data_IF_495925995487
#
_entry.id   IF_495925995487
#
_cell.length_a   1.000
_cell.length_b   1.000
_cell.length_c   1.000
_cell.angle_alpha   90.00
_cell.angle_beta   90.00
_cell.angle_gamma   90.00
#
_symmetry.space_group_name_H-M   'P 1'
#
loop_
_entity.id
_entity.type
_entity.pdbx_description
1 polymer ?
#
# COMPACT_ATOMS: atom_id res chain seq x y z
N UNK A 1 -31.38 5.60 -29.64
CA UNK A 1 -29.94 4.68 -29.92
C UNK A 1 -30.06 4.22 -28.25
N UNK A 2 -29.95 3.27 -28.60
CA UNK A 2 -29.45 2.47 -27.27
C UNK A 2 -28.56 2.57 -26.88
N UNK A 3 -27.42 2.44 -25.55
CA UNK A 3 -25.93 2.62 -26.07
C UNK A 3 -25.08 1.03 -26.38
N UNK A 4 -26.44 0.26 -26.14
CA UNK A 4 -25.50 -1.10 -27.14
C UNK A 4 -25.60 -1.19 -28.37
N UNK A 5 -25.93 -0.43 -29.06
CA UNK A 5 -25.82 0.02 -30.47
C UNK A 5 -24.73 1.23 -30.21
N UNK A 6 -24.78 1.79 -30.33
CA UNK A 6 -23.27 2.22 -30.36
C UNK A 6 -22.00 1.67 -29.67
N UNK A 7 -22.07 0.75 -28.89
CA UNK A 7 -20.73 0.01 -28.36
C UNK A 7 -20.79 -1.03 -29.59
N UNK A 8 -21.72 -1.72 -30.12
CA UNK A 8 -21.23 -2.76 -30.90
C UNK A 8 -21.32 -2.50 -32.32
N UNK A 9 -20.92 -1.02 -32.88
CA UNK A 9 -20.69 -0.46 -34.37
C UNK A 9 -19.49 -0.10 -34.19
N UNK A 10 -18.79 0.32 -33.04
CA UNK A 10 -17.59 1.08 -32.37
C UNK A 10 -16.39 -0.15 -32.90
N UNK A 11 -16.99 -1.62 -31.58
CA UNK A 11 -16.27 -2.64 -31.82
C UNK A 11 -16.09 -3.60 -33.50
N UNK A 12 -17.19 -3.43 -33.90
CA UNK A 12 -17.01 -3.49 -36.05
C UNK A 12 -16.14 -2.89 -36.30
N UNK A 13 -16.12 -1.41 -36.00
CA UNK A 13 -15.12 -0.67 -36.56
C UNK A 13 -13.89 -0.71 -36.13
N UNK A 14 -13.74 -1.19 -35.36
CA UNK A 14 -12.10 -1.48 -34.45
C UNK A 14 -11.94 -2.69 -35.47
N UNK A 15 -12.48 -3.69 -35.57
CA UNK A 15 -12.20 -4.73 -36.07
C UNK A 15 -11.89 -4.80 -37.88
N UNK A 16 -12.50 -4.02 -38.12
CA UNK A 16 -12.22 -3.52 -39.22
C UNK A 16 -11.04 -2.57 -39.69
N UNK A 17 -11.02 -1.80 -39.16
CA UNK A 17 -9.83 -0.61 -38.91
C UNK A 17 -8.17 -1.40 -38.99
N UNK A 18 -8.45 -2.25 -37.87
CA UNK A 18 -7.24 -3.03 -37.26
C UNK A 18 -6.80 -3.99 -37.92
N UNK A 19 -7.92 -4.22 -38.76
CA UNK A 19 -7.64 -5.84 -39.37
C UNK A 19 -7.65 -7.15 -38.90
N UNK A 20 -8.22 -7.09 -37.35
CA UNK A 20 -8.29 -8.42 -36.28
C UNK A 20 -9.69 -9.00 -36.57
N UNK A 21 -10.33 -10.67 -36.25
CA UNK A 21 -10.98 -11.16 -36.86
C UNK A 21 -12.24 -11.06 -35.53
N UNK A 22 -11.45 -10.45 -34.15
CA UNK A 22 -12.04 -10.50 -33.48
C UNK A 22 -12.00 -9.29 -32.09
N UNK A 23 -12.34 -8.49 -31.97
CA UNK A 23 -11.72 -7.45 -30.97
C UNK A 23 -11.63 -8.21 -29.03
N UNK A 24 -11.91 -9.33 -29.26
CA UNK A 24 -11.03 -10.03 -28.09
C UNK A 24 -9.93 -10.18 -27.77
N UNK A 25 -9.32 -10.04 -29.40
CA UNK A 25 -7.73 -10.07 -29.55
C UNK A 25 -7.30 -8.72 -28.80
N UNK A 26 -7.98 -7.68 -28.55
CA UNK A 26 -7.27 -6.60 -27.71
C UNK A 26 -7.61 -6.36 -26.23
N UNK A 27 -8.02 -7.68 -25.96
CA UNK A 27 -8.29 -7.87 -24.42
C UNK A 27 -6.81 -8.75 -23.79
N UNK A 28 -6.50 -7.68 -22.60
CA UNK A 28 -5.53 -8.20 -22.01
C UNK A 28 -5.87 -8.65 -20.64
N UNK A 29 -4.75 -9.84 -20.01
CA UNK A 29 -5.01 -10.10 -18.73
C UNK A 29 -4.67 -10.11 -17.66
N UNK A 30 -4.42 -9.61 -16.37
CA UNK A 30 -3.29 -9.07 -15.68
C UNK A 30 -2.68 -9.86 -14.87
N UNK A 31 -1.99 -9.48 -14.00
CA UNK A 31 -1.48 -10.69 -13.23
C UNK A 31 -2.38 -11.51 -11.97
N UNK A 32 -3.57 -10.88 -11.83
CA UNK A 32 -4.94 -11.53 -11.00
C UNK A 32 -5.60 -12.98 -11.90
N UNK A 33 -4.92 -13.02 -13.04
CA UNK A 33 -5.65 -13.45 -14.31
C UNK A 33 -7.44 -12.48 -14.74
N UNK A 34 -7.37 -11.31 -14.28
CA UNK A 34 -8.33 -10.42 -14.59
C UNK A 34 -8.02 -10.23 -16.11
N UNK A 35 -9.34 -10.41 -17.06
CA UNK A 35 -9.60 -9.88 -18.74
C UNK A 35 -10.02 -8.47 -18.66
N UNK A 36 -8.83 -7.65 -19.30
CA UNK A 36 -9.03 -6.40 -19.40
C UNK A 36 -9.71 -5.91 -20.96
N UNK A 37 -11.00 -5.19 -20.62
CA UNK A 37 -11.46 -5.15 -22.40
C UNK A 37 -10.89 -3.61 -23.14
N UNK A 38 -10.83 -3.53 -24.25
CA UNK A 38 -10.31 -2.13 -24.77
C UNK A 38 -11.77 -0.79 -23.94
N UNK A 39 -12.62 -1.21 -23.95
CA UNK A 39 -13.95 -0.53 -23.66
C UNK A 39 -14.56 -0.81 -22.49
N UNK A 40 -15.23 -0.27 -21.80
CA UNK A 40 -16.71 -0.67 -20.97
C UNK A 40 -17.20 0.28 -21.11
N UNK A 41 -19.07 0.03 -20.58
CA UNK A 41 -19.84 0.60 -20.67
C UNK A 41 -20.70 0.59 -19.77
N UNK A 42 -22.13 1.37 -19.28
CA UNK A 42 -22.94 1.06 -17.92
C UNK A 42 -23.28 0.02 -17.88
N UNK A 43 -23.12 -0.90 -18.70
CA UNK A 43 -23.58 -2.48 -18.70
C UNK A 43 -22.95 -3.76 -18.20
N UNK A 44 -21.87 -3.39 -18.17
CA UNK A 44 -20.24 -3.66 -17.46
C UNK A 44 -20.15 -3.77 -16.02
N UNK A 45 -20.96 -3.16 -15.17
CA UNK A 45 -20.73 -3.56 -14.11
C UNK A 45 -22.82 -3.26 -13.14
N UNK A 46 -22.68 -3.33 -12.37
CA UNK A 46 -23.75 -2.88 -10.71
C UNK A 46 -24.16 -1.63 -11.01
N UNK A 47 -25.35 -1.24 -11.72
CA UNK A 47 -25.45 -0.13 -11.79
C UNK A 47 -25.82 0.68 -10.40
N UNK A 48 -25.76 0.45 -9.15
CA UNK A 48 -25.98 1.05 -8.05
C UNK A 48 -24.85 0.91 -7.29
N UNK A 49 -23.89 2.03 -8.26
CA UNK A 49 -22.88 2.40 -7.54
C UNK A 49 -22.84 3.38 -6.27
N UNK A 50 -21.98 2.97 -5.19
CA UNK A 50 -21.99 3.88 -3.84
C UNK A 50 -20.83 4.44 -3.86
N UNK A 51 -20.47 4.94 -3.92
CA UNK A 51 -19.18 5.67 -2.88
C UNK A 51 -18.39 4.71 -2.11
N UNK A 52 -17.15 3.81 -2.60
CA UNK A 52 -16.70 3.23 -1.70
C UNK A 52 -16.45 3.55 -0.22
N UNK A 53 -16.15 4.56 0.22
CA UNK A 53 -15.73 6.14 1.15
C UNK A 53 -16.17 7.01 1.07
N UNK A 54 -16.12 7.55 2.40
CA UNK A 54 -16.83 9.31 2.55
C UNK A 54 -16.06 10.24 2.53
N UNK A 55 -14.24 9.74 2.74
CA UNK A 55 -13.43 10.68 3.81
C UNK A 55 -12.90 11.40 2.16
N UNK A 56 -12.15 12.68 2.63
CA UNK A 56 -11.78 13.40 1.16
C UNK A 56 -9.87 13.31 2.15
N UNK A 57 -10.29 13.95 3.06
CA UNK A 57 -8.82 13.83 3.82
C UNK A 57 -7.73 13.00 3.93
N UNK A 58 -6.57 13.15 3.97
CA UNK A 58 -5.81 12.18 4.70
C UNK A 58 -4.33 12.92 5.11
N UNK A 59 -3.81 11.99 6.05
CA UNK A 59 -2.44 12.19 7.10
C UNK A 59 -1.38 12.38 5.67
N UNK A 60 -0.19 13.17 5.75
CA UNK A 60 1.40 12.65 5.28
C UNK A 60 1.83 12.37 5.80
N UNK A 61 2.17 11.24 5.71
CA UNK A 61 3.24 10.25 6.69
C UNK A 61 4.70 10.58 6.38
N UNK A 62 5.60 11.28 7.67
CA UNK A 62 6.69 10.99 7.24
C UNK A 62 7.39 9.58 8.23
N UNK A 63 8.10 8.51 7.49
CA UNK A 63 8.45 7.38 7.95
C UNK A 63 9.83 7.57 8.18
N UNK A 64 10.15 7.12 9.08
CA UNK A 64 11.76 7.38 9.86
C UNK A 64 12.63 6.21 8.95
N UNK A 65 13.70 6.67 8.39
CA UNK A 65 14.03 5.44 7.70
C UNK A 65 15.28 4.77 8.85
N UNK A 66 15.23 2.94 8.75
CA UNK A 66 16.15 2.68 9.66
C UNK A 66 17.26 2.02 8.94
N UNK A 67 18.40 1.92 9.84
CA UNK A 67 18.75 2.05 11.34
C UNK A 67 18.71 3.50 11.38
N UNK A 68 18.40 4.17 12.78
CA UNK A 68 18.63 5.50 12.96
C UNK A 68 19.23 5.43 14.63
N UNK A 69 19.65 7.11 14.56
CA UNK A 69 20.46 7.58 15.61
C UNK A 69 18.94 8.48 16.21
N UNK A 70 18.89 8.72 17.58
CA UNK A 70 17.71 9.26 17.93
C UNK A 70 17.89 10.48 17.91
N UNK A 71 18.99 11.69 18.08
CA UNK A 71 19.15 12.97 18.05
C UNK A 71 18.62 13.06 16.38
N UNK A 72 19.33 12.56 15.35
CA UNK A 72 19.06 12.79 14.12
C UNK A 72 17.43 12.50 13.76
N UNK A 73 16.82 11.42 14.52
CA UNK A 73 15.84 11.16 14.09
C UNK A 73 15.00 12.07 14.44
N UNK A 74 15.07 12.90 15.83
CA UNK A 74 14.20 13.96 16.43
C UNK A 74 14.35 15.30 15.23
N UNK A 75 15.91 15.57 15.03
CA UNK A 75 15.87 16.84 14.09
C UNK A 75 14.77 16.64 12.77
N UNK A 76 15.11 14.88 12.17
CA UNK A 76 14.06 14.88 10.95
C UNK A 76 12.90 14.48 10.93
N UNK A 77 12.30 14.29 12.37
CA UNK A 77 10.32 14.61 12.50
C UNK A 77 10.36 16.02 12.72
N UNK A 78 11.19 17.57 13.37
CA UNK A 78 10.91 18.42 13.65
C UNK A 78 10.97 19.08 11.90
N UNK A 79 11.61 18.64 11.12
CA UNK A 79 12.06 19.24 9.87
C UNK A 79 10.70 18.71 8.67
N UNK A 80 10.40 17.27 8.82
CA UNK A 80 9.38 16.64 8.61
C UNK A 80 8.38 17.06 8.68
N UNK A 81 7.75 17.58 9.85
CA UNK A 81 6.20 18.17 10.16
C UNK A 81 6.84 19.48 9.78
N UNK A 82 7.92 20.57 10.06
CA UNK A 82 7.64 21.83 9.72
C UNK A 82 7.60 21.53 7.98
N UNK A 83 8.01 21.10 7.07
CA UNK A 83 7.57 20.97 6.05
C UNK A 83 6.08 20.47 5.94
N UNK A 84 5.73 20.41 6.42
CA UNK A 84 3.87 19.74 5.89
C UNK A 84 3.02 18.32 6.61
N UNK A 85 4.21 17.12 6.80
CA UNK A 85 3.78 16.02 7.34
C UNK A 85 2.36 16.44 8.60
N UNK A 86 2.03 16.00 8.45
CA UNK A 86 1.23 15.46 9.92
C UNK A 86 0.75 14.16 10.40
N UNK A 87 1.87 13.53 9.96
CA UNK A 87 2.08 12.09 10.91
C UNK A 87 3.49 11.99 10.77
N UNK A 88 3.71 10.62 12.41
CA UNK A 88 5.14 10.15 11.89
C UNK A 88 4.69 9.18 11.83
N UNK A 89 5.85 8.06 11.18
CA UNK A 89 5.70 6.74 11.34
C UNK A 89 7.22 6.13 12.00
N UNK A 90 7.46 4.97 13.17
CA UNK A 90 8.61 4.87 13.75
C UNK A 90 8.62 3.82 14.18
N UNK A 91 9.87 3.15 14.17
CA UNK A 91 10.00 2.21 14.45
C UNK A 91 10.90 2.63 15.83
N UNK A 92 9.66 1.68 17.62
CA UNK A 92 10.32 2.12 18.49
C UNK A 92 11.61 1.37 19.59
N UNK A 93 12.53 2.46 20.05
CA UNK A 93 13.15 2.10 21.07
C UNK A 93 13.54 2.71 22.74
N UNK A 94 13.09 1.96 23.16
CA UNK A 94 12.38 2.57 24.70
C UNK A 94 13.68 3.52 25.24
N UNK A 95 14.83 3.15 25.63
CA UNK A 95 16.08 3.84 25.47
C UNK A 95 16.16 5.37 24.97
N UNK A 96 15.43 5.83 23.82
CA UNK A 96 15.85 6.82 23.35
C UNK A 96 14.41 7.84 22.67
N UNK A 97 13.38 7.33 23.69
CA UNK A 97 12.22 7.43 23.46
C UNK A 97 11.86 9.28 24.00
N UNK A 98 12.67 9.43 25.04
CA UNK A 98 12.13 10.95 25.11
C UNK A 98 13.02 11.99 24.03
N UNK A 99 14.32 11.51 23.62
CA UNK A 99 14.85 12.25 22.46
C UNK A 99 14.31 12.72 21.53
N UNK A 100 13.44 10.97 21.21
CA UNK A 100 13.13 11.32 19.66
C UNK A 100 11.31 12.50 19.35
N UNK A 101 11.17 12.83 20.93
CA UNK A 101 9.90 13.61 21.04
C UNK A 101 10.37 14.98 21.59
N UNK A 102 11.38 15.21 21.64
CA UNK A 102 12.26 16.45 22.38
C UNK A 102 11.39 17.61 21.45
N UNK A 103 11.00 18.38 22.27
CA UNK A 103 10.22 19.52 20.78
C UNK A 103 8.98 19.26 20.55
N UNK A 104 8.25 18.30 20.34
CA UNK A 104 7.19 17.57 19.06
C UNK A 104 5.32 17.13 20.11
N UNK A 105 5.18 18.16 20.15
CA UNK A 105 3.52 17.72 20.82
C UNK A 105 2.73 16.79 19.90
N UNK A 106 2.97 15.52 20.42
CA UNK A 106 2.74 14.43 20.22
C UNK A 106 0.88 13.99 20.09
N UNK A 107 -0.01 15.11 20.93
CA UNK A 107 -1.28 15.29 20.50
C UNK A 107 -2.13 15.24 19.43
N UNK A 108 -1.62 16.28 18.34
CA UNK A 108 -1.52 17.02 17.57
C UNK A 108 -0.88 16.34 15.49
N UNK A 109 -0.82 15.10 15.99
CA UNK A 109 -0.08 14.63 14.99
C UNK A 109 -0.71 13.04 15.20
N UNK A 110 -0.32 12.18 13.95
CA UNK A 110 -0.91 10.77 14.09
C UNK A 110 0.46 9.98 14.19
N UNK A 111 0.62 9.64 15.17
CA UNK A 111 1.58 8.29 15.46
C UNK A 111 1.60 7.53 15.28
N UNK A 112 2.23 6.87 14.11
CA UNK A 112 2.36 5.19 13.56
C UNK A 112 3.28 4.45 13.99
N UNK A 113 3.10 3.42 15.35
CA UNK A 113 3.95 2.71 16.03
C UNK A 113 3.97 1.27 15.54
N UNK A 114 5.67 1.15 15.63
CA UNK A 114 5.51 -0.33 14.99
C UNK A 114 6.89 -0.99 16.54
N UNK A 115 7.15 -1.99 16.58
CA UNK A 115 8.07 -2.73 17.83
C UNK A 115 8.14 -3.92 18.57
N UNK A 116 8.70 -4.02 19.35
CA UNK A 116 8.47 -4.88 19.94
C UNK A 116 7.67 -4.57 21.32
N UNK A 117 6.73 -5.76 21.81
CA UNK A 117 5.64 -5.41 22.90
C UNK A 117 6.68 -4.49 23.98
N UNK A 118 7.44 -4.61 24.80
CA UNK A 118 8.46 -4.24 25.71
C UNK A 118 8.59 -2.52 25.30
N UNK A 119 8.90 -2.06 24.05
CA UNK A 119 9.37 -1.14 23.96
C UNK A 119 8.35 -0.11 23.37
N UNK A 120 6.79 -1.26 22.82
CA UNK A 120 5.32 -0.34 22.44
C UNK A 120 4.86 0.26 24.13
N UNK A 121 5.13 -0.69 25.17
CA UNK A 121 4.92 -0.71 26.20
C UNK A 121 5.50 1.01 26.51
N UNK A 122 6.94 1.02 26.83
CA UNK A 122 7.50 2.34 26.96
C UNK A 122 7.16 3.52 26.27
N UNK A 123 6.70 3.13 25.36
CA UNK A 123 6.48 4.24 24.13
C UNK A 123 4.89 4.87 24.90
N UNK A 124 4.15 3.80 24.85
CA UNK A 124 2.43 4.42 25.23
C UNK A 124 2.78 5.08 26.53
N UNK A 125 3.70 4.34 27.73
CA UNK A 125 3.48 5.17 29.06
C UNK A 125 3.76 6.71 28.94
N UNK A 126 4.93 6.48 27.61
CA UNK A 126 5.62 8.40 27.54
C UNK A 126 4.28 8.90 26.62
N UNK A 127 4.20 8.76 25.95
CA UNK A 127 2.61 9.04 25.23
C UNK A 127 1.45 9.78 25.94
N UNK A 128 1.08 8.93 27.06
CA UNK A 128 0.01 8.83 27.95
C UNK A 128 0.49 10.00 28.77
N UNK A 129 1.78 10.14 29.35
CA UNK A 129 2.27 11.18 30.12
C UNK A 129 2.81 12.57 29.73
N UNK A 130 2.74 12.37 28.43
CA UNK A 130 3.25 13.78 27.74
C UNK A 130 2.07 14.19 27.19
N UNK A 131 1.11 13.31 26.55
CA UNK A 131 0.37 13.42 25.67
C UNK A 131 -0.89 13.82 26.33
N UNK A 132 -2.11 13.20 25.94
CA UNK A 132 -3.62 13.53 26.63
C UNK A 132 -4.76 12.10 26.00
N UNK A 133 -5.54 12.13 25.93
CA UNK A 133 -6.54 10.75 25.72
C UNK A 133 -6.32 11.00 24.68
N UNK A 134 -6.50 12.11 23.31
CA UNK A 134 -6.65 12.50 22.32
C UNK A 134 -5.56 12.05 21.18
N UNK A 135 -4.80 11.46 21.55
CA UNK A 135 -3.33 11.17 21.21
C UNK A 135 -3.82 10.17 20.42
N UNK A 136 -3.93 10.61 18.33
CA UNK A 136 -3.76 9.65 17.55
C UNK A 136 -2.72 8.82 17.57
N UNK A 137 -2.98 7.48 17.78
CA UNK A 137 -2.00 6.24 17.60
C UNK A 137 -2.73 4.93 16.34
N UNK A 138 -1.99 4.91 15.38
CA UNK A 138 -1.72 3.18 15.24
C UNK A 138 -0.49 2.60 15.27
N UNK A 139 -1.31 1.69 16.04
CA UNK A 139 0.03 0.20 16.29
C UNK A 139 -0.26 -0.36 15.20
N UNK A 140 0.60 -0.83 14.64
CA UNK A 140 1.14 -1.42 13.35
C UNK A 140 1.53 -2.76 14.38
N UNK A 141 1.21 -4.01 13.86
CA UNK A 141 1.35 -4.95 14.16
C UNK A 141 2.44 -6.00 13.36
N UNK A 142 3.83 -6.15 13.79
CA UNK A 142 4.80 -6.25 12.94
C UNK A 142 4.44 -7.91 12.69
N UNK A 143 4.33 -8.63 11.60
CA UNK A 143 4.63 -9.72 11.10
C UNK A 143 5.80 -9.76 10.83
N UNK A 144 6.79 -10.71 10.95
CA UNK A 144 7.50 -11.36 10.20
C UNK A 144 7.09 -12.60 9.92
N UNK A 145 6.97 -12.67 8.20
CA UNK A 145 6.26 -13.41 7.48
C UNK A 145 5.72 -14.44 8.31
N UNK A 146 6.63 -15.34 8.82
CA UNK A 146 6.72 -16.87 9.37
C UNK A 146 6.71 -17.19 11.46
N UNK A 147 6.30 -15.42 12.04
CA UNK A 147 6.44 -15.89 13.29
C UNK A 147 5.15 -15.65 13.94
N UNK A 148 4.46 -16.39 14.22
CA UNK A 148 3.01 -16.44 14.73
C UNK A 148 2.98 -16.15 16.00
N UNK A 149 3.56 -16.23 16.99
CA UNK A 149 4.50 -16.13 18.40
C UNK A 149 3.88 -14.83 19.05
N UNK A 150 4.24 -13.36 18.09
CA UNK A 150 4.09 -12.23 18.93
C UNK A 150 2.83 -11.83 19.29
N UNK A 151 1.41 -12.35 19.10
CA UNK A 151 0.03 -12.19 19.28
C UNK A 151 -0.48 -11.66 20.65
N UNK A 152 0.37 -12.51 21.29
CA UNK A 152 -0.11 -12.46 22.83
C UNK A 152 0.75 -11.20 23.75
N UNK A 153 2.03 -11.20 23.36
CA UNK A 153 3.06 -10.28 24.00
C UNK A 153 2.52 -9.22 22.99
N UNK A 154 1.54 -8.61 22.11
CA UNK A 154 0.96 -7.46 21.24
C UNK A 154 -0.50 -7.15 22.64
N UNK A 155 -1.53 -8.52 22.52
CA UNK A 155 -2.43 -7.97 23.39
C UNK A 155 -2.22 -7.44 25.05
N UNK A 156 -1.16 -8.44 25.70
CA UNK A 156 -0.95 -7.92 26.63
C UNK A 156 -0.84 -6.37 27.01
N UNK A 157 0.24 -5.81 25.56
CA UNK A 157 0.27 -4.16 25.27
C UNK A 157 -1.17 -3.69 25.21
N UNK A 158 -1.91 -4.28 24.67
CA UNK A 158 -3.43 -3.96 24.18
C UNK A 158 -3.96 -3.61 25.78
N UNK A 159 -4.17 -4.67 26.08
CA UNK A 159 -4.69 -4.71 27.90
C UNK A 159 -4.66 -3.93 28.33
N UNK A 160 -3.11 -3.38 28.60
CA UNK A 160 -2.62 -2.77 29.36
C UNK A 160 -2.60 -0.86 29.54
N UNK A 161 -2.73 -0.79 27.76
CA UNK A 161 -3.16 0.69 27.84
C UNK A 161 -4.11 0.98 26.82
N UNK A 162 -5.68 0.20 26.08
CA UNK A 162 -6.34 0.39 25.45
C UNK A 162 -7.21 1.66 26.13
N UNK A 163 -7.45 1.58 27.25
CA UNK A 163 -8.14 2.68 28.37
C UNK A 163 -7.56 4.01 28.47
N UNK A 164 -6.28 4.20 27.94
CA UNK A 164 -5.21 5.58 28.22
C UNK A 164 -5.89 6.23 26.96
N UNK A 165 -6.02 5.78 25.58
CA UNK A 165 -6.25 6.67 24.35
C UNK A 165 -8.07 6.98 23.80
N UNK A 166 -8.28 7.13 23.87
CA UNK A 166 -9.73 7.23 22.87
C UNK A 166 -9.67 7.28 21.40
N UNK A 167 -8.58 8.00 20.72
CA UNK A 167 -8.40 7.73 19.81
C UNK A 167 -6.92 6.75 19.00
N UNK A 168 -6.97 5.75 19.54
CA UNK A 168 -6.02 4.87 19.13
C UNK A 168 -6.80 3.87 18.37
N UNK A 169 -5.95 3.24 17.34
CA UNK A 169 -6.00 2.19 16.36
C UNK A 169 -5.06 1.00 16.79
N UNK A 170 -5.55 -0.22 17.42
CA UNK A 170 -5.11 -0.85 17.78
C UNK A 170 -4.92 -2.23 16.73
N UNK A 171 -5.26 -2.13 15.82
CA UNK A 171 -5.59 -3.16 14.98
C UNK A 171 -4.81 -3.10 13.73
N UNK A 172 -3.37 -2.65 13.28
CA UNK A 172 -3.04 -1.88 12.07
C UNK A 172 -2.18 -3.52 11.73
N UNK A 173 -2.67 -3.71 10.26
CA UNK A 173 -2.11 -5.22 9.54
C UNK A 173 -0.96 -4.02 7.90
N UNK A 174 -0.13 -4.65 7.74
CA UNK A 174 0.93 -4.35 6.81
C UNK A 174 1.06 -5.37 5.66
N UNK A 175 0.71 -4.70 4.63
CA UNK A 175 0.98 -6.30 3.27
C UNK A 175 1.80 -5.90 2.38
N UNK A 176 2.85 -4.49 2.76
CA UNK A 176 4.27 -4.36 2.03
C UNK A 176 5.82 -5.66 1.93
N UNK A 177 5.26 -6.52 2.95
CA UNK A 177 6.05 -7.46 2.91
C UNK A 177 5.62 -8.69 1.49
N UNK A 178 4.58 -8.83 1.74
CA UNK A 178 3.79 -10.02 1.21
C UNK A 178 3.97 -8.96 -0.69
N UNK A 179 3.53 -8.12 -0.37
CA UNK A 179 3.32 -7.24 -1.92
C UNK A 179 5.32 -7.49 -2.51
N UNK A 180 6.01 -6.94 -1.44
CA UNK A 180 7.08 -7.73 -2.25
C UNK A 180 8.30 -9.08 -2.40
N UNK A 181 7.09 -9.57 -2.22
CA UNK A 181 7.58 -10.99 -2.08
C UNK A 181 6.37 -11.56 -3.36
N UNK A 182 5.83 -10.59 -4.27
CA UNK A 182 5.18 -10.91 -5.26
C UNK A 182 3.56 -11.34 -5.31
N UNK A 183 3.06 -10.79 -4.11
CA UNK A 183 1.63 -10.89 -3.97
C UNK A 183 0.91 -10.27 -4.95
N UNK A 184 -0.01 -10.48 -5.84
CA UNK A 184 -1.02 -9.96 -6.80
C UNK A 184 -1.98 -9.09 -6.03
N UNK A 185 -2.40 -8.49 -6.94
CA UNK A 185 -3.31 -7.21 -5.49
C UNK A 185 -4.66 -8.26 -5.41
N UNK A 186 -5.26 -8.95 -5.86
CA UNK A 186 -6.13 -9.78 -5.27
C UNK A 186 -5.84 -10.79 -3.90
N UNK A 187 -4.31 -11.31 -4.28
CA UNK A 187 -3.53 -12.11 -2.92
C UNK A 187 -3.67 -11.24 -1.95
N UNK A 188 -3.21 -10.31 -2.46
CA UNK A 188 -2.21 -9.37 -1.22
C UNK A 188 -3.68 -9.00 -0.30
N UNK A 189 -4.85 -8.48 -1.09
CA UNK A 189 -5.93 -7.79 -0.16
C UNK A 189 -6.54 -9.14 0.45
N UNK A 190 -6.50 -10.78 0.11
CA UNK A 190 -6.97 -11.35 0.75
C UNK A 190 -6.46 -12.11 1.82
N UNK A 191 -4.67 -11.96 2.14
CA UNK A 191 -3.83 -12.21 2.87
C UNK A 191 -4.32 -10.62 4.32
N UNK A 192 -4.06 -9.96 3.46
CA UNK A 192 -4.53 -8.49 4.66
C UNK A 192 -5.91 -8.57 5.59
N UNK A 193 -6.73 -8.81 4.41
CA UNK A 193 -8.11 -8.98 5.31
C UNK A 193 -8.34 -10.30 6.49
N UNK A 194 -7.82 -11.41 5.69
CA UNK A 194 -7.72 -12.74 6.77
C UNK A 194 -6.79 -12.47 8.27
N UNK A 195 -5.69 -11.66 8.16
CA UNK A 195 -4.84 -11.12 9.21
C UNK A 195 -6.23 -10.19 9.77
N UNK A 196 -6.59 -8.90 9.41
CA UNK A 196 -6.79 -8.18 9.93
C UNK A 196 -8.24 -8.36 10.61
N UNK A 197 -9.19 -9.93 10.13
CA UNK A 197 -10.02 -10.04 11.12
C UNK A 197 -9.47 -10.73 12.19
N UNK A 198 -8.53 -11.46 11.62
CA UNK A 198 -8.17 -12.86 12.80
C UNK A 198 -8.09 -11.55 14.10
N UNK A 199 -6.93 -10.59 14.05
CA UNK A 199 -6.28 -9.72 14.70
C UNK A 199 -7.65 -9.16 15.72
N UNK A 200 -8.48 -8.93 14.37
CA UNK A 200 -9.50 -7.77 15.31
C UNK A 200 -10.40 -8.65 16.04
N UNK A 201 -10.50 -9.96 15.90
CA UNK A 201 -11.33 -10.82 17.03
C UNK A 201 -10.97 -10.86 18.10
N UNK A 202 -9.69 -10.92 18.09
CA UNK A 202 -8.84 -11.08 19.58
C UNK A 202 -9.01 -9.55 20.19
N UNK A 203 -9.22 -8.60 19.58
CA UNK A 203 -9.41 -7.24 20.58
C UNK A 203 -10.82 -6.72 20.94
N UNK A 204 -10.65 -7.47 22.55
CA UNK A 204 -12.32 -7.62 23.35
C UNK A 204 -12.72 -6.08 23.32
N UNK A 205 -14.05 -5.73 23.06
CA UNK A 205 -14.41 -4.21 23.24
C UNK A 205 -13.97 -3.64 22.45
N UNK A 206 -13.18 -3.61 20.97
CA UNK A 206 -12.92 -2.20 20.65
C UNK A 206 -13.63 -2.22 19.73
N UNK A 207 -13.72 -0.50 19.73
CA UNK A 207 -14.57 -0.05 18.34
C UNK A 207 -14.11 0.91 17.83
N UNK A 208 -12.44 0.60 17.92
CA UNK A 208 -11.48 1.52 17.29
C UNK A 208 -11.41 1.50 16.09
N UNK A 209 -11.47 1.99 14.69
CA UNK A 209 -10.90 1.96 13.36
C UNK A 209 -10.36 1.01 13.72
N UNK A 210 -10.08 -0.11 12.18
CA UNK A 210 -8.81 -1.00 12.13
C UNK A 210 -8.08 -0.43 11.19
N UNK A 211 -6.93 -0.78 10.09
CA UNK A 211 -5.89 0.22 10.20
C UNK A 211 -5.45 -1.37 8.78
N UNK A 212 -5.42 -1.18 7.64
CA UNK A 212 -5.14 -1.65 6.35
C UNK A 212 -4.12 -0.92 6.14
N UNK A 213 -3.36 -1.34 5.61
CA UNK A 213 -2.06 -0.97 5.23
C UNK A 213 -1.46 -1.12 4.12
N UNK A 214 -1.83 -1.19 2.96
CA UNK A 214 -1.32 -1.68 1.39
C UNK A 214 0.13 -0.84 0.75
N UNK A 215 0.56 -1.50 0.19
CA UNK A 215 2.12 -0.78 -0.75
C UNK A 215 1.15 -0.38 -2.18
N UNK A 216 1.49 0.78 -2.87
CA UNK A 216 1.02 1.05 -3.71
C UNK A 216 1.35 0.95 -5.12
N UNK A 217 1.38 0.69 -6.32
CA UNK A 217 2.33 0.59 -7.84
C UNK A 217 1.89 2.17 -8.39
N UNK A 218 2.60 2.09 -9.34
CA UNK A 218 2.75 2.96 -10.80
C UNK A 218 1.65 2.69 -11.37
N UNK A 219 0.74 1.15 -11.60
CA UNK A 219 -0.24 1.25 -12.47
C UNK A 219 -1.58 1.72 -11.63
N UNK A 220 -1.69 3.00 -12.17
CA UNK A 220 -2.69 3.64 -11.51
C UNK A 220 -3.89 3.30 -11.56
N UNK A 221 -5.16 2.64 -12.53
CA UNK A 221 -6.17 1.94 -12.56
C UNK A 221 -6.37 1.03 -11.30
N UNK A 222 -5.44 0.02 -11.65
CA UNK A 222 -5.14 -1.09 -11.02
C UNK A 222 -5.06 -0.69 -9.33
N UNK A 223 -4.31 0.12 -8.87
CA UNK A 223 -4.16 0.36 -7.47
C UNK A 223 -5.29 0.74 -6.54
N UNK A 224 -6.04 2.47 -7.76
CA UNK A 224 -7.41 2.82 -7.14
C UNK A 224 -8.30 1.34 -7.39
N UNK A 225 -8.40 0.78 -7.79
CA UNK A 225 -9.47 -0.57 -7.68
C UNK A 225 -9.38 -1.53 -6.81
N UNK A 226 -7.69 -1.85 -6.63
CA UNK A 226 -7.36 -2.38 -5.35
C UNK A 226 -7.57 -1.95 -4.14
N UNK A 227 -7.69 -0.44 -4.03
CA UNK A 227 -8.02 -0.05 -2.87
C UNK A 227 -9.85 0.63 -2.47
N UNK A 228 -10.78 0.25 -3.56
CA UNK A 228 -11.96 0.32 -3.84
C UNK A 228 -12.55 -0.98 -3.24
N UNK A 229 -11.26 -2.09 -3.83
CA UNK A 229 -12.12 -3.56 -3.33
C UNK A 229 -11.23 -3.93 -2.40
N UNK A 230 -10.36 -3.22 -1.44
CA UNK A 230 -10.72 -3.58 0.08
C UNK A 230 -11.79 -2.91 0.82
N UNK A 231 -11.99 -2.07 0.56
CA UNK A 231 -12.99 -1.11 1.24
C UNK A 231 -14.64 -1.92 0.67
N UNK A 232 -14.86 -2.46 -0.20
CA UNK A 232 -15.89 -2.79 -0.79
C UNK A 232 -16.18 -4.17 -0.21
N UNK A 233 -15.41 -4.76 0.59
CA UNK A 233 -15.27 -6.23 0.72
C UNK A 233 -15.32 -5.86 2.44
N UNK A 234 -14.85 -5.08 3.09
CA UNK A 234 -15.09 -4.63 4.25
C UNK A 234 -16.17 -4.00 4.55
N UNK A 235 -16.94 -3.26 3.85
CA UNK A 235 -18.30 -2.95 4.17
C UNK A 235 -19.44 -3.90 3.44
N UNK A 236 -19.18 -4.61 2.36
CA UNK A 236 -20.43 -5.85 2.48
C UNK A 236 -19.84 -6.60 3.75
N UNK A 237 -18.65 -6.78 4.60
CA UNK A 237 -18.99 -7.53 5.80
C UNK A 237 -19.26 -6.75 7.32
N UNK A 238 -19.24 -5.37 7.12
CA UNK A 238 -19.81 -4.60 8.37
C UNK A 238 -21.35 -4.68 7.86
N UNK A 239 -21.96 -4.82 7.03
CA UNK A 239 -23.25 -4.85 6.72
C UNK A 239 -23.77 -6.50 7.13
N UNK A 240 -23.34 -7.39 7.50
CA UNK A 240 -23.66 -8.86 7.54
C UNK A 240 -23.24 -9.05 8.99
N UNK A 241 -22.19 -8.03 9.53
CA UNK A 241 -22.25 -7.85 11.08
C UNK A 241 -21.63 -6.43 11.55
N UNK A 242 -22.81 -6.06 12.01
CA UNK A 242 -22.35 -4.13 12.90
C UNK A 242 -21.46 -4.22 13.82
N UNK A 243 -20.81 -5.22 14.17
CA UNK A 243 -19.84 -5.35 15.25
C UNK A 243 -18.52 -5.07 14.09
N UNK A 244 -18.50 -5.19 13.62
CA UNK A 244 -16.71 -4.92 12.74
C UNK A 244 -16.96 -3.49 12.48
N UNK A 245 -15.57 -2.68 12.86
CA UNK A 245 -15.47 -1.11 13.07
C UNK A 245 -15.15 -1.17 11.88
N UNK A 246 -15.28 0.26 11.57
CA UNK A 246 -14.89 0.84 10.64
C UNK A 246 -12.97 0.41 10.25
N UNK A 247 -12.86 1.00 8.81
CA UNK A 247 -12.00 0.48 8.21
C UNK A 247 -11.20 1.83 7.64
N UNK A 248 -9.75 1.91 7.80
CA UNK A 248 -9.10 3.00 7.13
C UNK A 248 -8.07 2.39 6.50
N UNK A 249 -7.81 3.09 5.26
CA UNK A 249 -6.70 2.90 4.83
C UNK A 249 -5.54 3.25 4.77
N UNK A 250 -4.56 2.61 5.04
CA UNK A 250 -3.03 3.80 5.39
C UNK A 250 -1.96 2.96 3.68
N UNK A 251 -1.02 3.53 3.43
CA UNK A 251 -1.02 3.05 1.98
C UNK A 251 1.35 3.70 1.93
N UNK A 252 1.75 3.29 1.39
CA UNK A 252 3.25 3.33 0.64
C UNK A 252 3.03 3.30 -0.54
N UNK A 253 4.05 3.99 -1.14
CA UNK A 253 4.25 3.78 -2.52
C UNK A 253 5.67 2.12 -2.89
N UNK A 254 5.35 1.31 -3.67
CA UNK A 254 5.93 0.31 -3.77
C UNK A 254 7.17 0.28 -4.38
N UNK A 255 8.58 0.27 -3.85
CA UNK A 255 10.03 0.37 -4.41
C UNK A 255 10.29 -0.73 -5.04
N UNK A 256 9.22 -2.02 -5.48
CA UNK A 256 9.70 -2.98 -6.15
C UNK A 256 10.45 -2.86 -7.58
N UNK A 257 9.53 -1.51 -8.14
CA UNK A 257 10.58 -1.12 -9.23
C UNK A 257 11.12 0.09 -10.17
N UNK A 258 12.10 0.59 -8.27
CA UNK A 258 12.47 1.73 -8.22
C UNK A 258 13.89 1.43 -9.02
N UNK A 259 13.96 2.32 -9.79
CA UNK A 259 15.39 2.63 -10.69
C UNK A 259 16.50 3.26 -9.89
N UNK A 260 17.47 2.18 -9.47
CA UNK A 260 18.79 2.85 -8.93
C UNK A 260 19.99 3.33 -9.64
N UNK A 261 19.69 3.59 -11.12
CA UNK A 261 20.47 4.37 -12.26
C UNK A 261 19.18 5.75 -12.45
N UNK A 262 18.31 5.57 -12.27
CA UNK A 262 17.10 6.71 -12.76
C UNK A 262 16.37 6.96 -11.88
N UNK A 263 16.83 7.86 -10.69
CA UNK A 263 16.48 7.90 -9.65
C UNK A 263 15.22 9.32 -9.70
N UNK A 264 15.45 10.14 -10.47
CA UNK A 264 14.42 10.96 -11.15
C UNK A 264 13.11 10.74 -11.84
N UNK A 265 13.03 9.68 -12.29
CA UNK A 265 12.24 8.48 -13.10
C UNK A 265 11.75 8.24 -11.32
N UNK A 266 11.81 7.89 -10.30
CA UNK A 266 11.24 7.14 -9.28
C UNK A 266 10.30 8.39 -8.70
N UNK A 267 10.33 9.78 -9.25
CA UNK A 267 9.86 10.49 -8.46
C UNK A 267 8.52 10.88 -9.34
N UNK A 268 8.53 10.31 -10.76
CA UNK A 268 7.23 10.54 -11.31
C UNK A 268 6.31 9.05 -11.22
N UNK A 269 7.16 7.86 -10.84
CA UNK A 269 6.53 6.83 -10.11
C UNK A 269 6.04 7.09 -8.87
N UNK A 270 6.62 7.62 -7.67
CA UNK A 270 6.14 7.74 -6.66
C UNK A 270 4.85 8.71 -6.49
N UNK A 271 4.81 10.05 -7.63
CA UNK A 271 3.64 11.01 -7.70
C UNK A 271 2.63 9.96 -8.70
N UNK A 272 2.29 9.86 -9.03
CA UNK A 272 1.29 8.51 -9.68
C UNK A 272 1.12 7.71 -9.02
N UNK A 273 1.69 6.77 -7.52
CA UNK A 273 1.13 6.10 -7.00
C UNK A 273 0.38 6.40 -5.48
N UNK A 274 0.84 7.62 -5.38
CA UNK A 274 0.35 9.01 -4.39
C UNK A 274 -0.94 9.40 -4.59
N UNK A 275 -1.10 9.53 -6.00
CA UNK A 275 -1.96 9.94 -6.50
C UNK A 275 -3.31 8.75 -6.65
N UNK A 276 -2.95 7.86 -7.08
CA UNK A 276 -3.75 6.39 -7.19
C UNK A 276 -4.34 6.32 -5.49
N UNK A 277 -3.17 6.21 -4.75
CA UNK A 277 -3.63 6.12 -3.11
C UNK A 277 -4.77 6.98 -2.83
N UNK A 278 -4.37 8.23 -2.91
CA UNK A 278 -5.50 9.48 -2.39
C UNK A 278 -7.60 8.69 -3.75
N UNK A 279 -7.03 8.65 -4.53
CA UNK A 279 -7.99 8.83 -5.21
C UNK A 279 -8.81 7.11 -5.23
N UNK A 280 -7.82 6.28 -4.61
CA UNK A 280 -8.35 4.98 -3.84
C UNK A 280 -9.09 4.92 -2.54
N UNK A 281 -8.99 6.06 -2.06
CA UNK A 281 -9.61 6.28 -0.37
C UNK A 281 -9.29 5.89 0.63
N UNK A 282 -7.31 6.01 0.34
CA UNK A 282 -6.09 6.40 1.63
C UNK A 282 -6.39 7.77 2.31
N UNK A 283 -6.36 6.87 4.04
CA UNK A 283 -6.66 7.99 4.83
C UNK A 283 -5.16 8.36 5.73
N UNK A 284 -4.02 7.62 5.07
CA UNK A 284 -2.78 8.23 5.65
C UNK A 284 -1.85 7.91 4.24
N UNK A 285 -1.03 9.02 3.86
CA UNK A 285 -0.13 7.81 2.57
C UNK A 285 1.02 8.51 2.87
N UNK A 286 2.01 7.42 3.06
CA UNK A 286 3.57 7.23 3.23
C UNK A 286 3.82 7.16 1.45
N UNK A 287 4.89 8.57 1.45
CA UNK A 287 5.38 8.56 0.32
C UNK A 287 6.84 8.27 0.32
N UNK A 288 7.33 6.90 -0.53
CA UNK A 288 9.21 6.64 -0.07
C UNK A 288 9.48 7.53 -1.01
N UNK A 289 10.98 7.68 -0.61
CA UNK A 289 11.88 8.99 -1.59
C UNK A 289 12.37 8.09 -2.43
N UNK A 290 12.73 8.78 -3.50
CA UNK A 290 12.58 8.39 -4.78
C UNK A 290 14.29 7.80 -4.85
N UNK A 291 14.64 8.57 -4.23
CA UNK A 291 16.59 8.28 -3.79
C UNK A 291 16.75 7.43 -2.92
N UNK A 292 16.00 6.43 -2.34
CA UNK A 292 16.18 5.57 -1.15
C UNK A 292 17.19 5.08 -1.54
N UNK A 293 18.04 4.69 -2.66
CA UNK A 293 19.28 3.77 -2.52
C UNK A 293 20.18 4.86 -2.74
N UNK A 294 20.11 6.08 -2.99
CA UNK A 294 21.39 6.70 -3.15
C UNK A 294 21.49 6.28 -1.39
N UNK A 295 23.12 6.28 -1.10
CA UNK A 295 23.65 6.55 0.73
C UNK A 295 23.65 7.92 0.71
N UNK A 296 23.46 8.89 -0.02
CA UNK A 296 23.19 10.02 0.78
C UNK A 296 21.46 10.70 1.06
N UNK A 297 21.16 10.14 2.12
CA UNK A 297 19.87 10.58 2.61
C UNK A 297 19.86 12.38 2.97
N UNK A 298 20.01 12.99 2.00
CA UNK A 298 19.56 14.44 1.93
C UNK A 298 18.36 14.84 2.34
N UNK A 299 18.15 15.42 2.97
CA UNK A 299 16.68 16.00 3.40
C UNK A 299 15.67 16.69 2.25
N UNK A 300 16.46 16.72 1.02
CA UNK A 300 15.82 17.70 0.04
C UNK A 300 14.65 16.58 -0.76
N UNK A 301 15.12 15.18 -1.19
CA UNK A 301 14.20 14.17 -1.62
C UNK A 301 13.52 13.85 -0.80
N UNK A 302 13.23 13.97 0.70
CA UNK A 302 12.39 13.58 1.95
C UNK A 302 10.98 15.01 1.68
N UNK A 303 11.94 16.05 1.55
CA UNK A 303 11.06 17.39 1.40
C UNK A 303 10.00 16.84 0.02
N UNK A 304 10.87 16.53 -0.73
CA UNK A 304 9.87 16.40 -2.42
C UNK A 304 8.88 15.17 -2.12
N UNK A 305 8.86 14.10 -1.28
CA UNK A 305 8.15 13.15 -0.94
C UNK A 305 6.62 13.63 -0.20
N UNK A 306 7.39 14.80 0.49
CA UNK A 306 5.73 15.04 1.11
C UNK A 306 5.56 16.32 -0.17
N UNK A 307 6.39 17.40 -0.09
CA UNK A 307 5.97 18.21 -1.28
C UNK A 307 5.26 18.03 -2.37
N UNK A 308 5.12 16.71 -3.36
CA UNK A 308 4.59 16.07 -3.69
C UNK A 308 2.50 15.62 -3.39
N UNK A 309 2.44 15.30 -2.37
CA UNK A 309 1.29 15.35 -1.50
C UNK A 309 0.56 16.84 -1.03
N UNK A 310 1.56 17.94 -0.84
CA UNK A 310 1.03 19.22 -0.83
C UNK A 310 0.45 19.65 -1.44
N UNK A 311 0.98 19.53 -3.00
CA UNK A 311 0.63 20.00 -3.87
C UNK A 311 -0.80 19.14 -4.85
N UNK A 312 -0.96 18.08 -3.87
CA UNK A 312 -2.12 17.28 -4.57
C UNK A 312 -2.77 17.92 -3.92
N UNK A 313 -2.98 18.05 -2.15
CA UNK A 313 -3.91 18.50 -1.81
C UNK A 313 -4.37 19.53 -1.86
N UNK A 314 -3.26 20.98 -1.83
CA UNK A 314 -3.74 22.08 -1.53
C UNK A 314 -3.80 22.65 -2.98
N UNK A 315 -2.71 22.86 -3.97
CA UNK A 315 -3.01 22.89 -5.74
C UNK A 315 -3.98 22.24 -6.12
N UNK A 316 -3.94 20.88 -6.47
CA UNK A 316 -5.20 20.41 -7.08
C UNK A 316 -6.25 19.96 -6.24
N UNK A 317 -6.30 20.60 -4.94
CA UNK A 317 -7.78 20.77 -4.35
C UNK A 317 -8.27 19.27 -4.41
N UNK A 318 -7.50 18.11 -3.97
CA UNK A 318 -8.21 16.67 -3.95
C UNK A 318 -9.09 16.64 -2.93
N UNK A 319 -8.55 17.54 -1.90
CA UNK A 319 -9.11 17.29 -0.04
C UNK A 319 -10.68 17.53 -0.01
N UNK A 320 -10.65 18.44 -1.35
CA UNK A 320 -12.31 18.78 -1.34
C UNK A 320 -13.37 17.48 -2.28
N UNK A 321 -12.18 16.54 -2.62
CA UNK A 321 -13.32 14.93 -2.97
C UNK A 321 -13.13 13.97 -2.20
N UNK A 322 -13.67 13.31 -1.83
CA UNK A 322 -13.91 11.73 -1.39
C UNK A 322 -13.65 10.95 -2.82
N UNK A 323 -15.00 9.86 -3.65
CA UNK A 323 -14.47 9.50 -4.08
C UNK A 323 -14.61 9.59 -5.59
N UNK A 324 -14.23 10.23 -6.07
CA UNK A 324 -14.02 10.52 -7.63
C UNK A 324 -14.21 9.50 -8.38
N UNK A 325 -13.53 8.37 -8.26
CA UNK A 325 -13.72 7.26 -9.35
C UNK A 325 -14.97 6.93 -9.25
N UNK A 326 -15.94 6.99 -8.67
CA UNK A 326 -16.84 6.49 -8.61
C UNK A 326 -17.94 6.63 -9.78
N UNK A 327 -18.25 5.83 -9.85
CA UNK A 327 -18.93 5.51 -11.39
C UNK A 327 -17.95 5.47 -12.74
N UNK A 328 -17.24 5.59 -12.79
CA UNK A 328 -15.92 5.35 -13.79
C UNK A 328 -15.75 3.92 -14.07
N UNK A 329 -16.52 3.42 -15.73
CA UNK A 329 -17.21 1.99 -15.89
C UNK A 329 -15.81 0.82 -15.41
N UNK A 330 -14.76 1.45 -15.87
CA UNK A 330 -13.84 0.71 -16.00
C UNK A 330 -13.18 0.23 -14.46
N UNK A 331 -13.28 1.31 -13.68
CA UNK A 331 -12.70 1.71 -12.44
C UNK A 331 -13.82 0.30 -11.52
N UNK A 332 -15.43 0.67 -11.90
CA UNK A 332 -16.37 -0.14 -11.01
C UNK A 332 -15.82 -1.47 -11.38
N UNK A 333 -16.46 -2.23 -12.73
CA UNK A 333 -16.19 -3.52 -13.49
C UNK A 333 -14.27 -4.07 -12.29
N UNK A 334 -13.43 -2.88 -12.46
CA UNK A 334 -12.09 -4.10 -12.04
C UNK A 334 -12.07 -3.56 -10.62
N UNK A 335 -13.01 -3.05 -9.83
CA UNK A 335 -13.47 -3.22 -8.33
C UNK A 335 -14.02 -4.33 -7.86
N UNK A 336 -14.87 -4.58 -8.76
CA UNK A 336 -15.84 -5.85 -8.55
C UNK A 336 -15.07 -7.36 -9.19
N UNK A 337 -13.93 -7.11 -10.42
CA UNK A 337 -13.29 -8.51 -9.96
C UNK A 337 -12.10 -8.68 -9.26
N UNK A 338 -11.68 -7.52 -9.18
CA UNK A 338 -10.46 -7.64 -7.65
C UNK A 338 -11.11 -8.24 -6.62
N UNK A 339 -12.23 -7.84 -6.19
CA UNK A 339 -12.96 -7.93 -4.83
C UNK A 339 -13.58 -9.86 -5.06
N UNK A 340 -14.14 -10.21 -6.44
CA UNK A 340 -14.56 -11.17 -6.34
C UNK A 340 -13.59 -12.29 -6.39
N UNK A 341 -12.23 -11.75 -7.09
CA UNK A 341 -10.98 -13.22 -6.89
C UNK A 341 -10.31 -12.94 -5.62
N UNK A 342 -10.13 -11.81 -4.74
CA UNK A 342 -9.96 -11.52 -3.24
C UNK A 342 -11.12 -12.35 -2.32
N UNK A 343 -11.85 -12.33 -2.48
CA UNK A 343 -12.75 -13.16 -1.93
C UNK A 343 -12.52 -14.89 -2.26
N UNK A 344 -12.24 -15.52 -3.48
CA UNK A 344 -11.97 -16.40 -3.98
C UNK A 344 -10.66 -16.58 -2.71
N UNK A 345 -9.41 -16.26 -2.85
CA UNK A 345 -8.29 -16.34 -2.38
C UNK A 345 -8.83 -16.31 -0.49
N UNK A 346 -9.49 -15.57 -0.50
CA UNK A 346 -10.06 -15.47 1.38
C UNK A 346 -10.55 -17.16 1.37
N UNK A 347 -11.13 -17.54 0.56
CA UNK A 347 -12.09 -18.77 0.81
C UNK A 347 -10.82 -20.05 0.98
N UNK A 348 -9.81 -19.76 -0.11
CA UNK A 348 -8.64 -20.86 -0.21
C UNK A 348 -8.17 -20.86 1.01
N UNK A 349 -7.72 -19.38 1.44
CA UNK A 349 -6.93 -19.41 3.04
C UNK A 349 -7.81 -20.14 4.26
N UNK A 350 -9.29 -19.96 4.07
CA UNK A 350 -10.25 -20.79 4.94
C UNK A 350 -10.02 -22.29 4.40
N UNK A 351 -9.67 -22.82 3.56
CA UNK A 351 -9.51 -24.30 3.45
C UNK A 351 -8.27 -25.16 3.96
N UNK A 352 -7.65 -23.94 4.54
CA UNK A 352 -5.79 -24.40 4.46
C UNK A 352 -6.11 -24.38 6.28
N UNK A 353 -7.46 -24.42 6.91
CA UNK A 353 -7.35 -24.02 8.20
C UNK A 353 -7.28 -22.76 9.02
N UNK A 354 -7.49 -21.65 8.07
CA UNK A 354 -6.79 -20.29 8.37
C UNK A 354 -5.89 -19.38 8.22
N UNK A 355 -5.55 -18.16 8.23
CA UNK A 355 -4.66 -17.52 8.15
C UNK A 355 -3.46 -17.63 8.23
N UNK A 356 -3.25 -17.95 9.67
CA UNK A 356 -2.12 -18.76 10.86
C UNK A 356 -1.89 -20.15 10.34
N UNK A 357 -2.77 -20.80 10.38
CA UNK A 357 -2.22 -22.27 9.55
C UNK A 357 -1.78 -22.53 8.22
N UNK A 358 -2.02 -21.74 7.57
CA UNK A 358 -2.19 -21.32 5.37
C UNK A 358 -0.32 -20.66 5.81
N UNK A 359 -0.13 -19.78 6.84
CA UNK A 359 1.45 -19.29 6.64
C UNK A 359 2.43 -20.36 7.18
N UNK A 360 1.55 -20.89 8.76
CA UNK A 360 2.59 -22.00 9.16
C UNK A 360 3.41 -23.25 8.37
N UNK A 361 1.90 -23.69 7.56
CA UNK A 361 1.97 -24.29 6.68
C UNK A 361 3.52 -24.48 5.16
N UNK A 362 3.38 -23.22 5.00
CA UNK A 362 4.14 -22.50 4.32
C UNK A 362 3.31 -22.37 2.87
N UNK A 363 2.26 -22.48 2.80
CA UNK A 363 1.13 -22.59 1.61
C UNK A 363 1.00 -20.49 1.07
N UNK A 364 1.61 -20.07 2.04
CA UNK A 364 1.02 -18.63 1.65
C UNK A 364 2.60 -18.44 0.77
N UNK A 365 3.75 -19.01 1.36
CA UNK A 365 5.17 -18.48 0.30
C UNK A 365 4.89 -19.41 -0.14
N UNK A 366 4.44 -20.05 -0.83
CA UNK A 366 3.96 -21.45 -1.95
C UNK A 366 3.28 -20.30 -3.13
N UNK A 367 2.26 -19.86 -2.86
CA UNK A 367 1.51 -18.66 -3.86
C UNK A 367 2.28 -17.79 -3.84
N UNK A 368 3.46 -16.99 -3.17
CA UNK A 368 3.76 -15.94 -3.44
C UNK A 368 5.19 -16.41 -4.54
N UNK A 369 5.98 -17.19 -4.26
CA UNK A 369 6.84 -17.78 -5.03
C UNK A 369 6.17 -18.05 -6.76
N UNK A 370 5.06 -18.46 -6.54
CA UNK A 370 4.20 -19.01 -7.84
C UNK A 370 4.25 -17.78 -8.69
N UNK A 371 3.08 -16.49 -7.84
CA UNK A 371 2.91 -15.62 -8.71
C UNK A 371 4.04 -14.41 -8.64
N UNK A 372 5.02 -14.49 -8.14
CA UNK A 372 6.68 -13.86 -8.57
C UNK A 372 7.02 -13.95 -9.56
N UNK A 373 7.06 -15.84 -9.68
CA UNK A 373 7.82 -16.71 -10.99
C UNK A 373 6.97 -16.07 -11.97
N UNK A 374 5.84 -16.02 -11.84
CA UNK A 374 4.52 -15.54 -13.42
C UNK A 374 5.30 -13.88 -13.70
N UNK A 375 4.95 -13.69 -12.62
CA UNK A 375 5.65 -11.95 -13.08
C UNK A 375 6.76 -11.40 -13.33
N UNK A 376 7.83 -12.03 -13.11
CA UNK A 376 9.43 -12.20 -13.30
C UNK A 376 9.42 -12.49 -14.59
N UNK A 377 8.88 -13.61 -15.03
CA UNK A 377 8.36 -14.22 -16.41
C UNK A 377 8.18 -13.16 -17.62
N UNK A 378 7.27 -12.25 -17.45
CA UNK A 378 6.05 -11.30 -17.97
C UNK A 378 7.06 -9.84 -18.48
N UNK A 379 7.90 -9.70 -17.08
CA UNK A 379 9.17 -8.68 -16.88
C UNK A 379 10.25 -9.27 -18.12
N UNK A 380 10.44 -10.54 -18.02
CA UNK A 380 11.68 -10.88 -18.52
C UNK A 380 11.02 -10.78 -20.31
N UNK A 381 9.80 -11.45 -20.76
CA UNK A 381 9.67 -11.59 -21.64
C UNK A 381 9.27 -10.17 -22.92
N UNK A 382 9.64 -9.50 -22.00
CA UNK A 382 9.18 -7.73 -22.33
C UNK A 382 7.78 -7.90 -22.53
N UNK A 383 7.04 -8.61 -22.00
CA UNK A 383 5.14 -7.98 -21.86
C UNK A 383 4.98 -6.99 -20.55
N UNK A 384 5.96 -6.94 -20.16
CA UNK A 384 5.77 -5.20 -19.29
C UNK A 384 7.50 -4.77 -19.10
N UNK A 385 6.91 -3.48 -19.68
CA UNK A 385 7.96 -2.27 -19.82
C UNK A 385 8.32 -1.65 -18.39
N UNK A 386 9.50 -1.23 -18.06
CA UNK A 386 9.40 -0.20 -16.91
C UNK A 386 10.55 0.67 -17.67
N UNK A 387 10.35 2.01 -17.53
CA UNK A 387 10.88 3.06 -17.99
C UNK A 387 12.53 3.21 -17.77
N UNK A 388 13.41 2.46 -17.88
CA UNK A 388 14.86 2.92 -17.14
C UNK A 388 15.03 2.03 -16.77
N UNK A 389 14.69 0.96 -17.05
CA UNK A 389 14.99 -0.77 -16.00
C UNK A 389 15.12 -1.95 -17.03
N UNK A 390 14.20 -2.08 -18.06
CA UNK A 390 14.00 -3.51 -19.23
C UNK A 390 13.05 -2.40 -20.44
N UNK A 391 13.17 -1.37 -20.70
CA UNK A 391 13.07 -0.23 -21.80
C UNK A 391 13.73 1.00 -21.89
N UNK A 392 14.12 1.39 -22.74
CA UNK A 392 14.32 3.04 -23.04
C UNK A 392 15.18 3.03 -21.91
N UNK A 393 16.24 2.18 -21.91
CA UNK A 393 17.73 2.55 -21.43
C UNK A 393 18.21 3.91 -21.86
N UNK A 394 18.80 4.91 -20.19
CA UNK A 394 19.90 5.37 -20.78
C UNK A 394 21.25 4.84 -20.35
N UNK A 395 21.76 5.13 -21.39
CA UNK A 395 23.65 4.30 -21.51
C UNK A 395 24.52 5.28 -20.92
N UNK A 396 23.96 5.88 -19.45
CA UNK A 396 24.90 6.32 -18.46
C UNK A 396 25.18 5.00 -17.26
N UNK A 397 26.51 5.19 -17.70
CA UNK A 397 27.27 4.27 -16.55
C UNK A 397 26.52 2.98 -15.32
N UNK A 398 26.88 2.00 -16.02
CA UNK A 398 26.32 0.69 -15.50
C UNK A 398 28.06 0.66 -14.46
N UNK A 399 28.88 1.31 -14.53
CA UNK A 399 30.27 1.28 -13.46
C UNK A 399 29.62 2.31 -12.45
N UNK A 400 28.22 2.91 -12.13
CA UNK A 400 28.19 3.80 -10.88
C UNK A 400 27.32 2.10 -10.19
N UNK A 401 26.83 1.64 -10.96
CA UNK A 401 26.26 0.66 -10.02
C UNK A 401 27.26 -0.10 -8.90
N UNK A 402 28.01 0.79 -7.97
CA UNK A 402 28.69 0.28 -7.31
C UNK A 402 27.79 -0.95 -5.93
N UNK A 403 27.93 -1.71 -6.48
CA UNK A 403 27.01 -3.30 -5.53
C UNK A 403 27.63 -2.84 -4.63
N UNK A 404 27.10 -3.23 -3.13
CA UNK A 404 27.14 -3.51 -2.10
C UNK A 404 26.15 -4.56 -2.08
N UNK A 405 27.24 -5.87 -2.26
CA UNK A 405 26.01 -6.64 -1.65
C UNK A 405 25.01 -7.18 -0.56
N UNK A 406 24.46 -6.12 -0.19
CA UNK A 406 23.69 -6.10 1.05
C UNK A 406 22.45 -5.86 0.77
N UNK A 407 22.51 -5.41 -0.59
CA UNK A 407 20.63 -4.77 -0.82
C UNK A 407 19.88 -5.68 -1.25
N UNK A 408 18.81 -6.39 -0.36
CA UNK A 408 18.03 -6.71 -0.77
C UNK A 408 16.96 -5.73 -1.64
N UNK A 409 16.90 -5.10 -2.38
CA UNK A 409 16.00 -5.05 -2.76
C UNK A 409 15.40 -5.55 -4.15
N UNK A 410 14.12 -6.03 -4.14
CA UNK A 410 13.80 -5.98 -5.29
C UNK A 410 13.92 -5.60 -7.01
N UNK A 411 13.83 -4.02 -6.91
CA UNK A 411 13.72 -3.33 -8.09
C UNK A 411 14.95 -3.43 -8.50
N UNK A 412 16.26 -3.42 -7.85
CA UNK A 412 17.62 -3.34 -7.64
C UNK A 412 17.74 -4.36 -8.59
N UNK A 413 17.46 -6.02 -7.74
CA UNK A 413 17.98 -6.67 -9.03
C UNK A 413 17.29 -7.30 -9.99
N UNK A 414 16.35 -6.88 -10.26
CA UNK A 414 16.02 -6.59 -11.73
C UNK A 414 16.46 -5.45 -12.68
N UNK A 415 17.63 -4.15 -12.37
CA UNK A 415 17.91 -3.24 -13.30
C UNK A 415 19.17 -3.76 -13.50
N UNK A 416 20.23 -5.04 -12.44
CA UNK A 416 21.06 -5.85 -12.60
C UNK A 416 21.18 -6.65 -13.69
N UNK A 417 20.30 -7.61 -14.04
CA UNK A 417 20.02 -8.21 -14.21
C UNK A 417 19.62 -8.47 -15.54
N UNK A 418 18.92 -7.31 -16.25
CA UNK A 418 18.59 -6.03 -17.46
C UNK A 418 19.66 -5.84 -18.04
N UNK A 419 20.35 -5.43 -17.47
CA UNK A 419 22.15 -4.87 -17.68
C UNK A 419 22.86 -5.96 -18.18
N UNK A 420 22.69 -6.74 -16.97
CA UNK A 420 23.70 -7.96 -17.96
C UNK A 420 23.41 -8.49 -18.97
N UNK A 421 21.79 -8.73 -19.23
CA UNK A 421 21.50 -9.18 -20.37
C UNK A 421 21.45 -8.40 -21.61
N UNK A 422 21.74 -7.12 -21.61
CA UNK A 422 22.24 -6.37 -22.98
C UNK A 422 23.44 -6.11 -23.27
N UNK A 423 24.28 -6.52 -22.35
CA UNK A 423 25.79 -6.38 -22.56
C UNK A 423 26.58 -7.78 -23.27
N UNK A 424 25.64 -8.80 -23.71
CA UNK A 424 26.01 -9.46 -24.80
C UNK A 424 24.55 -9.96 -25.96
#
# INVERSE_FOLDING_TARGET
>A
MTLNATLSSWLKRIETELKISNWSELCKTDADGISIAPAYTVTDFDSACAPAFNSSHWDIVYRLPKPYQAINANARFLKALQSGASSIWYHVNASVIHQLFASIETPYILNIIEGHADALHATLNYLHSNGNKSTKIWLLQTQEANNVSNYDAFLKVYTAHHKNFNAASWAMISTESYHAQGATAAFEIAIGLSLLVNLQSRLKDSSAPVIFHAAVTEQFYNQISKLRAIHRIWNLWQQSNTHLPSLLLSTSNSTRFYSALDADTNILRSAVSVLASKIGGASAIQNTTAHLHLQQHEFNYEYLAIAQQLLMREEMLLHHYADISCGAYFVEYYTDALAEKALYWISEIKKQGGIHNAIQKGWIKTQLDMQQQQQDAAFWNNEQFKIGINAFLQHSDVSRLQVKSDNTFPGYNYEIKAHANTTL
#
